data_IF_088009790340
#
_entry.id   IF_088009790340
#
_cell.length_a   1.000
_cell.length_b   1.000
_cell.length_c   1.000
_cell.angle_alpha   90.00
_cell.angle_beta   90.00
_cell.angle_gamma   90.00
#
_symmetry.space_group_name_H-M   'P 1'
#
loop_
_entity.id
_entity.type
_entity.pdbx_description
1 polymer ?
#
# COMPACT_ATOMS: atom_id res chain seq x y z
N UNK A 1 -49.80 -13.92 48.82
CA UNK A 1 -49.33 -13.67 50.28
C UNK A 1 -49.89 -14.55 51.35
N UNK A 2 -49.12 -16.23 51.47
CA UNK A 2 -49.22 -16.24 52.74
C UNK A 2 -47.96 -17.43 52.82
N UNK A 3 -46.83 -16.44 53.05
CA UNK A 3 -45.64 -17.21 53.84
C UNK A 3 -45.34 -17.81 55.48
N UNK A 4 -45.74 -18.86 55.64
CA UNK A 4 -45.35 -19.08 57.10
C UNK A 4 -44.33 -20.12 57.39
N UNK A 5 -43.50 -20.06 57.42
CA UNK A 5 -42.23 -20.58 58.61
C UNK A 5 -42.32 -21.77 59.02
N UNK A 6 -41.07 -22.70 58.84
CA UNK A 6 -41.12 -23.50 59.79
C UNK A 6 -39.73 -23.96 59.43
N UNK A 7 -38.52 -23.30 59.96
CA UNK A 7 -37.84 -23.94 60.98
C UNK A 7 -36.94 -25.15 61.13
N UNK A 8 -35.91 -25.43 61.40
CA UNK A 8 -35.00 -26.35 62.21
C UNK A 8 -34.41 -27.05 61.28
N UNK A 9 -33.01 -26.67 61.57
CA UNK A 9 -31.88 -27.41 61.24
C UNK A 9 -31.26 -28.30 60.56
N UNK A 10 -29.93 -27.96 60.28
CA UNK A 10 -28.79 -28.05 60.38
C UNK A 10 -28.14 -29.03 60.21
N UNK A 11 -26.92 -29.87 59.46
CA UNK A 11 -25.93 -30.51 59.45
C UNK A 11 -25.88 -31.84 59.11
N UNK A 12 -25.70 -32.37 57.47
CA UNK A 12 -25.02 -33.62 57.36
C UNK A 12 -24.31 -33.13 55.72
N UNK A 13 -23.33 -33.40 55.20
CA UNK A 13 -22.39 -34.48 55.73
C UNK A 13 -21.13 -33.99 54.78
N UNK A 14 -19.51 -33.66 55.11
CA UNK A 14 -18.56 -33.74 54.61
C UNK A 14 -18.09 -35.07 53.63
N UNK A 15 -18.20 -34.80 52.22
CA UNK A 15 -17.62 -35.72 50.69
C UNK A 15 -16.52 -35.30 50.74
N UNK A 16 -15.00 -35.46 51.09
CA UNK A 16 -13.88 -34.88 51.02
C UNK A 16 -13.84 -35.59 50.00
N UNK A 17 -13.37 -35.51 48.46
CA UNK A 17 -12.97 -35.56 47.35
C UNK A 17 -11.61 -35.15 47.45
N UNK A 18 -10.52 -35.55 47.39
CA UNK A 18 -9.15 -35.01 47.14
C UNK A 18 -8.88 -36.54 45.71
N UNK A 19 -8.64 -35.96 44.62
CA UNK A 19 -8.12 -36.52 43.41
C UNK A 19 -7.89 -35.60 42.55
N UNK A 20 -6.46 -35.75 42.71
CA UNK A 20 -5.68 -34.74 41.44
C UNK A 20 -5.61 -35.32 40.48
N UNK A 21 -6.35 -34.36 39.19
CA UNK A 21 -5.86 -34.73 37.78
C UNK A 21 -4.96 -33.45 37.20
N UNK A 22 -4.11 -33.20 36.52
CA UNK A 22 -3.46 -32.04 35.77
C UNK A 22 -3.62 -32.30 34.52
N UNK A 23 -4.66 -31.30 33.79
CA UNK A 23 -4.53 -30.72 32.48
C UNK A 23 -4.64 -29.64 31.87
N UNK A 24 -3.30 -29.34 31.53
CA UNK A 24 -3.22 -27.98 30.95
C UNK A 24 -3.83 -27.68 29.52
N UNK A 25 -4.65 -26.21 29.52
CA UNK A 25 -5.09 -25.57 29.38
C UNK A 25 -5.30 -24.40 29.28
N UNK A 26 -4.22 -23.60 28.97
CA UNK A 26 -3.71 -22.34 28.77
C UNK A 26 -4.61 -21.49 27.52
N UNK A 27 -4.78 -20.55 26.97
CA UNK A 27 -5.21 -20.07 26.33
C UNK A 27 -6.92 -20.14 26.00
N UNK A 28 -7.51 -18.91 26.24
CA UNK A 28 -7.36 -17.67 25.78
C UNK A 28 -7.83 -16.53 26.56
N UNK A 29 -6.21 -16.06 26.94
CA UNK A 29 -6.75 -14.03 27.43
C UNK A 29 -7.01 -12.91 25.98
N UNK A 30 -8.10 -13.26 26.04
CA UNK A 30 -8.44 -11.92 24.96
C UNK A 30 -7.52 -10.40 25.28
N UNK A 31 -6.25 -10.32 24.83
CA UNK A 31 -5.50 -9.36 24.69
C UNK A 31 -6.40 -8.04 23.77
N UNK A 32 -7.00 -6.80 23.95
CA UNK A 32 -7.03 -6.27 23.33
C UNK A 32 -5.94 -5.91 22.08
N UNK A 33 -6.12 -6.57 21.13
CA UNK A 33 -4.79 -5.36 20.48
C UNK A 33 -5.36 -3.75 20.22
N UNK A 34 -4.51 -3.24 21.46
CA UNK A 34 -4.45 -2.10 21.12
C UNK A 34 -3.72 -1.62 19.61
N UNK A 35 -4.21 -1.17 18.57
CA UNK A 35 -2.54 -0.88 17.59
C UNK A 35 -2.36 0.19 17.43
N UNK A 36 -0.96 -0.56 17.95
CA UNK A 36 0.15 0.59 17.94
C UNK A 36 0.22 0.63 16.85
N UNK A 37 0.02 1.87 15.85
CA UNK A 37 0.48 2.37 14.41
C UNK A 37 1.70 2.85 15.12
N UNK A 38 2.88 1.93 14.66
CA UNK A 38 4.04 2.31 14.54
C UNK A 38 4.58 0.98 13.56
N UNK A 39 3.96 0.64 12.53
CA UNK A 39 4.95 0.05 10.98
C UNK A 39 5.41 1.06 10.45
N UNK A 40 6.61 1.51 10.28
CA UNK A 40 7.06 1.93 9.02
C UNK A 40 6.35 1.70 7.61
N UNK A 41 5.83 2.10 7.47
CA UNK A 41 4.23 1.64 6.47
C UNK A 41 5.43 2.18 4.73
N UNK A 42 5.45 1.29 4.23
CA UNK A 42 6.73 1.61 2.87
C UNK A 42 5.94 2.78 2.10
N UNK A 43 6.53 3.36 1.43
CA UNK A 43 6.29 4.79 1.20
C UNK A 43 5.36 4.60 0.47
N UNK A 44 3.83 5.24 0.57
CA UNK A 44 2.89 5.30 -0.66
C UNK A 44 3.56 6.07 -1.97
N UNK A 45 2.51 5.57 -3.11
CA UNK A 45 3.16 6.50 -3.95
C UNK A 45 2.97 7.61 -4.10
N UNK A 46 1.98 8.40 -3.18
CA UNK A 46 2.06 9.87 -2.94
C UNK A 46 3.56 10.32 -2.05
N UNK A 47 3.99 9.09 -1.33
CA UNK A 47 5.05 9.98 -0.34
C UNK A 47 6.29 9.92 -1.14
N UNK A 48 6.62 8.73 -1.88
CA UNK A 48 7.13 8.20 -2.99
C UNK A 48 7.38 9.68 -4.12
N UNK A 49 6.30 10.24 -4.62
CA UNK A 49 6.40 11.37 -5.18
C UNK A 49 6.80 12.44 -4.83
N UNK A 50 6.44 12.00 -3.79
CA UNK A 50 6.97 14.07 -2.61
C UNK A 50 8.43 14.29 -2.54
N UNK A 51 9.15 13.05 -1.96
CA UNK A 51 10.26 12.46 -1.85
C UNK A 51 11.27 13.11 -3.46
N UNK A 52 10.31 12.45 -4.34
CA UNK A 52 10.89 12.10 -5.89
C UNK A 52 11.16 13.82 -5.96
N UNK A 53 9.67 14.69 -6.08
CA UNK A 53 9.95 16.05 -6.11
C UNK A 53 11.02 16.98 -5.65
N UNK A 54 11.81 16.47 -4.59
CA UNK A 54 12.74 16.59 -3.67
C UNK A 54 11.63 17.89 -2.51
N UNK A 55 11.01 16.97 -2.21
CA UNK A 55 9.69 17.28 -0.70
C UNK A 55 10.34 16.13 0.25
N UNK A 56 9.75 16.95 1.39
CA UNK A 56 9.72 15.79 2.63
C UNK A 56 8.02 15.52 3.22
N UNK A 57 8.21 14.44 2.88
CA UNK A 57 7.22 13.70 3.73
C UNK A 57 6.79 13.59 5.47
N UNK A 58 6.03 14.25 5.80
CA UNK A 58 5.32 14.01 6.95
C UNK A 58 4.13 13.91 7.63
N UNK A 59 4.02 12.91 8.15
CA UNK A 59 3.13 12.18 8.75
C UNK A 59 2.50 13.04 9.94
N UNK A 60 0.98 13.69 9.97
CA UNK A 60 0.34 14.42 10.68
C UNK A 60 -0.55 13.61 11.51
N UNK A 61 -0.31 13.70 12.64
CA UNK A 61 -1.39 12.98 13.87
C UNK A 61 -2.85 13.84 13.69
N UNK A 62 -3.67 13.42 13.79
CA UNK A 62 -4.88 13.97 14.32
C UNK A 62 -6.16 12.75 14.88
N UNK A 63 -6.98 14.05 15.17
CA UNK A 63 -8.04 13.15 15.46
C UNK A 63 -8.68 12.30 15.32
N UNK A 64 -9.21 12.35 13.98
CA UNK A 64 -9.97 11.91 13.21
C UNK A 64 -9.22 10.47 12.05
N UNK A 65 -7.93 10.58 12.73
CA UNK A 65 -6.77 9.83 11.80
C UNK A 65 -5.89 10.53 11.20
N UNK A 66 -4.56 9.93 11.50
CA UNK A 66 -3.16 10.30 11.06
C UNK A 66 -3.17 10.21 9.22
N UNK A 67 -2.92 11.17 8.73
CA UNK A 67 -2.63 11.93 7.39
C UNK A 67 -1.00 12.53 7.06
N UNK A 68 -0.53 12.29 5.85
CA UNK A 68 0.39 12.78 5.47
C UNK A 68 0.49 13.93 4.51
N UNK A 69 1.80 14.61 4.23
CA UNK A 69 2.17 16.34 4.00
C UNK A 69 3.05 16.27 3.20
N UNK A 70 3.39 16.57 2.35
CA UNK A 70 4.39 17.32 1.02
C UNK A 70 4.76 18.61 1.97
N UNK A 71 6.37 18.87 2.48
CA UNK A 71 6.30 19.73 2.38
C UNK A 71 7.49 20.22 1.22
N UNK A 72 7.24 21.42 0.51
CA UNK A 72 8.00 21.42 -0.41
C UNK A 72 9.18 22.24 -0.52
N UNK A 73 10.12 22.27 -0.97
CA UNK A 73 11.59 23.76 -1.11
C UNK A 73 11.14 24.90 -0.87
N UNK A 74 9.86 25.51 -1.29
CA UNK A 74 9.69 26.88 -0.85
C UNK A 74 9.09 27.00 0.23
N UNK A 75 9.02 26.06 1.39
CA UNK A 75 7.67 25.79 2.60
C UNK A 75 6.58 25.63 2.36
N UNK A 76 6.35 25.35 1.48
CA UNK A 76 4.49 25.09 1.55
C UNK A 76 4.61 24.08 1.78
N UNK A 77 3.60 23.31 2.53
CA UNK A 77 2.90 22.50 2.66
C UNK A 77 1.78 21.72 2.17
N UNK A 78 1.24 21.03 1.86
CA UNK A 78 0.38 20.43 1.02
C UNK A 78 0.11 18.61 1.12
N UNK A 79 -1.50 18.65 1.63
CA UNK A 79 -1.82 16.88 1.06
C UNK A 79 -0.60 16.00 0.03
N UNK A 80 -0.33 14.87 0.25
CA UNK A 80 0.40 14.34 -0.49
C UNK A 80 -0.20 13.83 -1.11
N UNK A 81 -1.49 13.02 -1.43
CA UNK A 81 -2.16 12.58 -2.22
C UNK A 81 -3.13 13.69 -3.11
N UNK A 82 -3.21 15.06 -2.38
CA UNK A 82 -3.90 16.12 -3.39
C UNK A 82 -2.69 16.45 -4.08
N UNK A 83 -2.03 16.85 -3.84
CA UNK A 83 -0.29 17.17 -4.78
C UNK A 83 -0.15 16.23 -5.74
N UNK A 84 -0.12 14.69 -5.37
CA UNK A 84 0.36 13.14 -6.32
C UNK A 84 -0.57 13.81 -7.34
N UNK A 85 -2.24 13.34 -7.06
CA UNK A 85 -3.01 13.00 -8.10
C UNK A 85 -3.27 15.02 -9.06
N UNK A 86 -3.04 16.22 -8.46
CA UNK A 86 -2.68 17.19 -9.38
C UNK A 86 -1.43 17.08 -10.16
N UNK A 87 -0.43 16.54 -10.04
CA UNK A 87 1.15 16.65 -10.53
C UNK A 87 1.59 15.48 -11.21
N UNK A 88 0.98 14.51 -11.07
CA UNK A 88 1.21 12.81 -11.41
C UNK A 88 1.37 12.93 -12.97
N UNK A 89 2.78 12.84 -13.60
CA UNK A 89 3.11 12.60 -14.58
C UNK A 89 1.71 11.64 -15.63
N UNK A 90 1.45 12.53 -16.74
CA UNK A 90 0.17 12.34 -17.80
C UNK A 90 0.79 11.63 -18.29
N UNK A 91 0.32 11.02 -19.61
CA UNK A 91 0.81 10.16 -20.53
C UNK A 91 1.48 11.22 -21.94
N UNK A 92 1.25 12.15 -21.79
CA UNK A 92 1.51 13.22 -22.44
C UNK A 92 2.80 13.85 -22.01
N UNK A 93 3.47 13.73 -20.43
CA UNK A 93 4.89 14.05 -20.20
C UNK A 93 5.50 12.41 -20.17
N UNK A 94 4.92 11.45 -19.96
CA UNK A 94 5.67 10.23 -20.44
C UNK A 94 6.31 10.15 -22.10
N UNK A 95 5.40 10.76 -23.22
CA UNK A 95 5.74 10.26 -24.26
C UNK A 95 6.83 11.65 -24.47
N UNK A 96 6.65 13.14 -23.97
CA UNK A 96 7.89 14.11 -23.69
C UNK A 96 9.11 13.69 -23.45
N UNK A 97 9.06 12.80 -22.58
CA UNK A 97 10.33 12.33 -21.82
C UNK A 97 11.16 11.42 -22.64
N UNK A 98 10.25 10.45 -23.22
CA UNK A 98 10.61 9.72 -24.73
C UNK A 98 11.29 10.43 -25.73
N UNK A 99 10.57 11.13 -26.03
CA UNK A 99 10.83 11.95 -27.40
C UNK A 99 12.49 12.99 -27.30
N UNK A 100 12.87 12.86 -25.55
CA UNK A 100 14.25 13.43 -25.01
C UNK A 100 15.38 12.67 -24.97
N UNK A 101 14.70 10.71 -24.68
CA UNK A 101 15.60 9.98 -24.16
C UNK A 101 16.61 9.72 -25.35
N UNK A 102 17.78 9.33 -25.30
CA UNK A 102 18.96 8.29 -26.41
C UNK A 102 18.18 7.30 -26.75
N UNK A 103 17.20 6.83 -26.54
CA UNK A 103 16.32 5.64 -27.47
C UNK A 103 15.74 6.05 -28.62
N UNK A 104 16.47 5.61 -29.75
CA UNK A 104 16.35 6.04 -30.97
C UNK A 104 14.94 4.81 -31.01
N UNK A 105 14.29 3.51 -30.87
CA UNK A 105 13.39 2.68 -30.82
C UNK A 105 12.13 3.16 -29.83
N UNK A 106 12.55 3.50 -29.17
CA UNK A 106 11.46 4.06 -28.18
C UNK A 106 10.74 5.37 -28.72
N UNK A 107 11.71 6.61 -29.59
CA UNK A 107 11.56 7.80 -30.40
C UNK A 107 10.64 7.27 -31.47
N UNK A 108 11.17 6.22 -32.46
CA UNK A 108 10.66 5.80 -33.38
C UNK A 108 9.05 5.17 -33.14
N UNK A 109 8.91 4.50 -32.58
CA UNK A 109 7.61 4.00 -31.95
C UNK A 109 5.92 4.87 -31.47
N UNK A 110 7.11 6.24 -30.81
CA UNK A 110 6.32 7.55 -30.65
C UNK A 110 5.84 8.12 -32.11
N UNK A 111 7.22 8.17 -32.99
CA UNK A 111 6.73 8.67 -34.24
C UNK A 111 5.61 8.35 -35.40
N UNK A 112 5.72 6.83 -35.04
CA UNK A 112 5.11 6.23 -35.69
C UNK A 112 3.24 6.16 -35.24
N UNK A 113 2.99 6.70 -34.01
CA UNK A 113 1.93 6.89 -33.99
C UNK A 113 1.69 6.12 -32.05
N UNK A 114 3.12 4.82 -32.08
CA UNK A 114 2.68 4.16 -30.74
C UNK A 114 3.57 4.86 -29.51
N UNK A 115 2.65 4.36 -28.52
CA UNK A 115 3.35 4.37 -27.33
C UNK A 115 4.35 3.38 -26.80
N UNK A 116 4.84 4.37 -26.16
CA UNK A 116 6.54 3.51 -25.69
C UNK A 116 5.97 2.80 -24.32
N UNK A 117 6.50 1.54 -23.58
CA UNK A 117 6.42 0.79 -22.64
C UNK A 117 7.40 0.27 -22.10
N UNK A 118 7.63 0.44 -20.74
CA UNK A 118 8.98 -0.29 -20.34
C UNK A 118 7.75 -1.41 -19.47
N UNK A 119 8.42 -3.03 -19.86
CA UNK A 119 7.80 -3.94 -19.22
C UNK A 119 8.80 -4.64 -18.92
N UNK A 120 9.07 -5.32 -17.37
CA UNK A 120 9.64 -6.22 -16.99
C UNK A 120 9.63 -7.44 -17.40
N UNK A 121 10.38 -8.58 -18.12
CA UNK A 121 10.31 -10.13 -17.98
C UNK A 121 10.37 -10.80 -16.39
N UNK A 122 10.15 -12.61 -16.40
CA UNK A 122 10.07 -13.09 -15.49
C UNK A 122 11.92 -13.25 -14.85
N UNK A 123 11.94 -12.92 -15.38
CA UNK A 123 13.84 -12.87 -14.65
C UNK A 123 14.41 -11.34 -14.06
N UNK A 124 13.10 -10.45 -14.45
CA UNK A 124 13.91 -8.75 -14.09
C UNK A 124 13.96 -7.87 -14.85
N UNK A 125 14.61 -8.66 -16.33
CA UNK A 125 15.11 -8.04 -17.34
C UNK A 125 14.27 -6.90 -17.74
N UNK A 126 14.42 -5.18 -18.49
CA UNK A 126 13.64 -4.46 -18.64
C UNK A 126 13.50 -4.82 -20.19
N UNK A 127 12.66 -4.43 -21.19
CA UNK A 127 12.57 -4.27 -22.57
C UNK A 127 11.54 -3.39 -22.54
N UNK A 128 11.27 -2.41 -23.80
CA UNK A 128 10.62 -1.68 -24.60
C UNK A 128 9.73 -2.31 -25.36
N UNK A 129 8.10 -1.59 -25.31
CA UNK A 129 7.48 -2.09 -26.03
C UNK A 129 6.64 -1.15 -26.61
N UNK A 130 6.14 -1.01 -28.28
CA UNK A 130 5.62 0.04 -28.79
C UNK A 130 3.87 -0.73 -29.06
N UNK A 131 3.11 0.20 -28.17
CA UNK A 131 1.99 -0.37 -28.25
C UNK A 131 1.06 0.73 -28.90
N UNK A 132 0.42 0.25 -29.81
CA UNK A 132 -0.63 1.47 -30.63
C UNK A 132 -1.93 1.13 -30.54
N UNK A 133 -2.92 2.46 -30.43
CA UNK A 133 -4.20 2.85 -30.15
C UNK A 133 -4.82 1.25 -30.50
N UNK A 134 -4.94 0.59 -31.45
CA UNK A 134 -5.83 -0.47 -32.23
C UNK A 134 -5.33 -1.71 -31.10
N UNK A 135 -4.66 -1.57 -30.05
CA UNK A 135 -3.91 -2.83 -29.17
C UNK A 135 -2.79 -3.52 -29.76
N UNK A 136 -2.27 -3.17 -30.60
CA UNK A 136 -0.95 -4.18 -31.27
C UNK A 136 0.10 -3.62 -30.23
N UNK A 137 0.79 -4.55 -30.17
CA UNK A 137 1.69 -4.53 -29.25
C UNK A 137 3.23 -5.24 -29.75
N UNK A 138 4.38 -4.98 -29.90
CA UNK A 138 5.47 -5.43 -30.45
C UNK A 138 6.56 -4.93 -29.67
N UNK A 139 7.95 -5.32 -29.79
CA UNK A 139 9.27 -4.60 -29.22
C UNK A 139 9.57 -3.78 -30.19
N UNK A 140 9.93 -2.77 -28.93
CA UNK A 140 10.47 -1.42 -29.63
C UNK A 140 11.43 -1.98 -30.93
N UNK A 141 12.80 -2.43 -30.48
CA UNK A 141 13.54 -2.68 -31.07
C UNK A 141 13.73 -3.40 -32.37
N UNK A 142 12.78 -4.28 -32.48
CA UNK A 142 12.39 -5.70 -33.20
C UNK A 142 11.53 -4.31 -34.37
N UNK A 143 10.16 -3.86 -33.92
CA UNK A 143 10.02 -2.81 -34.63
C UNK A 143 10.93 -1.71 -35.46
N UNK A 144 11.73 -0.69 -34.63
CA UNK A 144 12.46 -0.08 -35.61
C UNK A 144 13.48 -0.51 -36.18
N UNK A 145 14.02 -1.97 -36.18
CA UNK A 145 14.37 -2.45 -36.90
C UNK A 145 14.61 -2.84 -38.32
N UNK A 146 12.84 -3.27 -38.08
CA UNK A 146 12.34 -3.85 -39.20
C UNK A 146 11.56 -2.36 -40.08
N UNK A 147 11.79 -1.42 -39.70
CA UNK A 147 11.11 0.02 -39.99
C UNK A 147 11.46 1.47 -40.47
N UNK A 148 12.99 1.37 -39.74
CA UNK A 148 13.50 2.36 -40.17
C UNK A 148 14.51 2.62 -41.10
#
# INVERSE_FOLDING_TARGET
MKNLKVIVTGLVIAMSISGMSASLSSIFRKKKNKSTSTTAEAPTQASSYCVSQGGESILVKSKKGDFRVCKLRNGTTIDEWEYYRNNAPTVQDFERQVLNSENPAAKFCIAKGGKSLKVKDRNGAEKGICQFSNGTKVDEWDYYRANH
#
